data_IF_265040120086
#
_entry.id   IF_265040120086
#
_cell.length_a   1.000
_cell.length_b   1.000
_cell.length_c   1.000
_cell.angle_alpha   90.00
_cell.angle_beta   90.00
_cell.angle_gamma   90.00
#
_symmetry.space_group_name_H-M   'P 1'
#
loop_
_entity.id
_entity.type
_entity.pdbx_description
1 polymer ?
#
# COMPACT_ATOMS: atom_id res chain seq x y z
N UNK A 1 16.31 -1.10 -10.99
CA UNK A 1 16.47 -1.78 -10.12
C UNK A 1 16.85 -1.03 -8.47
N UNK A 2 16.04 -0.69 -8.09
CA UNK A 2 16.09 0.21 -6.89
C UNK A 2 16.98 -0.22 -5.25
N UNK A 3 18.04 -1.26 -5.81
CA UNK A 3 18.68 -1.85 -4.64
C UNK A 3 19.82 -0.23 -3.58
N UNK A 4 19.53 0.58 -2.93
CA UNK A 4 19.68 1.25 -2.24
C UNK A 4 19.33 2.14 -1.81
N UNK A 5 17.89 2.18 -0.69
CA UNK A 5 16.61 2.94 -0.63
C UNK A 5 17.75 3.77 0.55
N UNK A 6 18.05 5.18 0.26
CA UNK A 6 18.67 6.05 1.59
C UNK A 6 17.74 6.79 2.71
N UNK A 7 16.24 5.82 2.89
CA UNK A 7 15.72 5.67 4.05
C UNK A 7 15.60 4.13 4.73
N UNK A 8 15.73 4.19 5.73
CA UNK A 8 15.38 2.73 6.24
C UNK A 8 14.20 2.06 6.67
N UNK A 9 14.29 0.42 5.87
CA UNK A 9 12.68 -0.10 5.38
C UNK A 9 13.27 -1.32 6.39
N UNK A 10 11.68 -0.87 6.89
CA UNK A 10 11.55 -2.34 7.65
C UNK A 10 10.15 -3.24 7.59
N UNK A 11 10.08 -4.14 7.72
CA UNK A 11 9.05 -4.98 7.55
C UNK A 11 7.97 -5.25 9.25
N UNK A 12 7.21 -4.69 9.10
CA UNK A 12 6.55 -4.75 10.21
C UNK A 12 5.21 -6.55 10.45
N UNK A 13 5.40 -7.04 11.20
CA UNK A 13 4.62 -8.52 11.54
C UNK A 13 3.15 -8.31 12.56
N UNK A 14 2.85 -6.76 12.96
CA UNK A 14 1.93 -5.93 13.95
C UNK A 14 0.18 -6.57 13.52
N UNK A 15 0.29 -7.04 12.25
CA UNK A 15 -1.13 -7.79 11.67
C UNK A 15 -0.82 -8.96 11.54
N UNK A 16 0.07 -9.06 11.29
CA UNK A 16 0.04 -10.80 10.83
C UNK A 16 -0.10 -11.88 12.19
N UNK A 17 0.59 -11.53 13.27
CA UNK A 17 0.51 -11.85 14.72
C UNK A 17 -0.52 -11.39 15.57
N UNK A 18 -1.92 -10.96 14.74
CA UNK A 18 -3.00 -10.88 15.41
C UNK A 18 -3.50 -12.10 15.41
N UNK A 19 -4.25 -12.46 16.47
CA UNK A 19 -5.29 -13.88 16.04
C UNK A 19 -6.50 -13.61 15.97
N UNK A 20 -7.13 -11.94 15.75
CA UNK A 20 -8.14 -11.90 15.40
C UNK A 20 -7.85 -10.58 13.88
N UNK A 21 -9.16 -10.56 13.16
CA UNK A 21 -9.25 -9.57 12.19
C UNK A 21 -9.24 -8.34 13.06
N UNK A 22 -8.53 -7.37 12.46
CA UNK A 22 -8.22 -6.11 12.60
C UNK A 22 -8.31 -5.10 11.14
N UNK A 23 -8.79 -3.99 11.79
CA UNK A 23 -9.20 -3.02 10.55
C UNK A 23 -7.55 -2.46 10.48
N UNK A 24 -7.44 -1.26 9.63
CA UNK A 24 -6.03 -0.50 10.08
C UNK A 24 -6.65 0.05 10.79
N UNK A 25 -7.68 1.13 11.81
CA UNK A 25 -7.77 1.81 12.78
C UNK A 25 -7.64 1.50 13.89
N UNK A 26 -7.17 -0.48 13.88
CA UNK A 26 -6.97 -0.72 15.00
C UNK A 26 -5.64 -0.85 14.67
N UNK A 27 -4.73 -1.11 13.60
CA UNK A 27 -3.26 -0.48 13.72
C UNK A 27 -3.08 0.78 14.22
N UNK A 28 -3.69 1.86 13.27
CA UNK A 28 -3.17 3.23 13.64
C UNK A 28 -3.31 3.55 14.83
N UNK A 29 -3.89 2.95 15.84
CA UNK A 29 -4.56 3.16 17.37
C UNK A 29 -3.50 2.58 18.44
N UNK A 30 -2.59 1.07 18.11
CA UNK A 30 -1.56 0.36 18.21
C UNK A 30 -0.37 1.20 18.00
N UNK A 31 -0.61 1.35 16.67
CA UNK A 31 1.21 2.26 16.27
C UNK A 31 0.83 3.65 17.52
N UNK A 32 0.21 4.59 17.49
CA UNK A 32 -0.21 5.67 18.37
C UNK A 32 0.29 5.13 20.01
N UNK A 33 -0.06 3.99 20.32
CA UNK A 33 -0.25 3.67 21.95
C UNK A 33 1.50 3.02 21.71
N UNK A 34 2.02 2.82 20.96
CA UNK A 34 3.60 2.05 21.05
C UNK A 34 4.58 2.84 20.79
N UNK A 35 4.51 4.25 19.99
CA UNK A 35 5.23 5.17 19.47
C UNK A 35 4.68 6.71 19.67
N UNK A 36 4.48 6.79 20.73
CA UNK A 36 3.69 7.83 20.94
C UNK A 36 4.23 9.63 21.04
N UNK A 37 5.50 9.53 20.70
CA UNK A 37 6.45 10.52 20.65
C UNK A 37 6.78 10.32 18.80
N UNK A 38 5.71 9.69 18.36
CA UNK A 38 5.75 9.15 16.44
C UNK A 38 4.87 9.92 15.73
N UNK A 39 5.08 10.36 14.65
CA UNK A 39 4.49 10.48 13.38
C UNK A 39 4.28 9.27 12.51
N UNK A 40 2.79 9.18 12.04
CA UNK A 40 2.74 7.77 10.97
C UNK A 40 2.13 8.27 9.87
N UNK A 41 2.01 8.41 8.93
CA UNK A 41 1.83 8.85 7.58
C UNK A 41 0.86 7.34 6.85
N UNK A 42 -0.23 7.18 6.56
CA UNK A 42 -0.73 6.12 5.16
C UNK A 42 -0.33 6.18 4.15
N UNK A 43 0.96 5.40 3.28
CA UNK A 43 0.97 5.91 2.12
C UNK A 43 0.16 4.86 1.11
N UNK A 44 -0.71 5.75 0.63
CA UNK A 44 -1.79 5.35 -0.27
C UNK A 44 -1.89 5.55 -1.70
N UNK A 45 -2.75 4.64 -2.76
CA UNK A 45 -2.79 5.26 -4.11
C UNK A 45 -4.08 5.63 -3.81
N UNK A 46 -4.44 6.42 -4.82
CA UNK A 46 -5.88 7.71 -5.10
C UNK A 46 -6.74 6.90 -5.24
N UNK A 47 -6.88 5.68 -5.65
CA UNK A 47 -7.86 4.76 -6.31
C UNK A 47 -8.38 4.15 -4.91
N UNK A 48 -7.72 4.27 -3.57
CA UNK A 48 -8.82 3.70 -2.71
C UNK A 48 -9.12 5.03 -1.57
N UNK A 49 -8.64 5.91 -2.33
CA UNK A 49 -9.11 7.17 -1.42
C UNK A 49 -10.44 8.08 -0.72
N UNK A 50 -11.72 7.34 -1.88
CA UNK A 50 -12.99 7.29 -1.82
C UNK A 50 -13.55 6.31 -0.29
N UNK A 51 -12.67 5.02 -0.24
CA UNK A 51 -13.06 4.11 0.11
C UNK A 51 -13.33 4.21 1.61
N UNK A 52 -12.22 5.09 1.66
CA UNK A 52 -11.90 4.83 3.50
C UNK A 52 -12.64 5.38 4.25
N UNK A 53 -13.66 6.80 4.24
CA UNK A 53 -15.00 6.98 5.03
C UNK A 53 -16.26 5.82 4.55
N UNK A 54 -16.18 5.65 3.58
CA UNK A 54 -17.30 5.10 3.16
C UNK A 54 -17.16 3.64 3.47
N UNK A 55 -16.12 2.23 3.10
CA UNK A 55 -15.83 1.07 3.23
C UNK A 55 -14.96 0.82 4.20
N UNK A 56 -14.42 1.27 4.63
CA UNK A 56 -13.11 0.68 5.66
C UNK A 56 -14.21 1.07 7.12
N UNK A 57 -14.00 0.14 7.90
CA UNK A 57 -14.21 -0.31 9.07
C UNK A 57 -13.74 0.96 10.27
N UNK A 58 -14.73 1.62 10.74
CA UNK A 58 -14.18 2.99 11.29
C UNK A 58 -13.32 3.81 10.56
N UNK A 59 -13.85 3.54 9.22
CA UNK A 59 -12.81 4.70 8.43
C UNK A 59 -13.01 6.01 8.47
N UNK A 60 -14.17 6.73 9.07
CA UNK A 60 -14.16 8.14 8.91
C UNK A 60 -13.97 8.54 9.99
N UNK A 61 -13.30 7.71 11.47
CA UNK A 61 -12.14 8.42 12.93
C UNK A 61 -11.23 7.97 12.29
N UNK A 62 -10.62 7.29 11.14
CA UNK A 62 -9.12 6.71 10.44
C UNK A 62 -8.91 8.23 9.69
N UNK A 63 -10.03 8.48 8.83
CA UNK A 63 -10.12 9.12 7.95
C UNK A 63 -9.72 10.40 8.71
N UNK A 64 -10.05 11.12 9.88
CA UNK A 64 -10.04 12.37 11.01
C UNK A 64 -8.96 12.74 11.86
N UNK A 65 -8.35 11.20 11.93
CA UNK A 65 -7.85 11.16 12.96
C UNK A 65 -5.76 10.69 12.18
N UNK A 66 -5.51 9.85 11.26
CA UNK A 66 -4.42 9.85 11.26
C UNK A 66 -4.27 10.73 9.39
N UNK A 67 -2.42 10.93 9.45
CA UNK A 67 -2.35 11.47 8.61
C UNK A 67 -1.99 10.50 7.22
N UNK A 68 -2.53 10.98 5.50
CA UNK A 68 -2.25 9.99 4.61
C UNK A 68 -1.33 10.98 3.61
N UNK A 69 -0.67 10.35 2.90
CA UNK A 69 0.42 10.52 1.71
C UNK A 69 -0.41 9.66 0.56
N UNK A 70 -0.97 10.34 -0.26
CA UNK A 70 -1.74 10.21 -1.19
C UNK A 70 -1.24 9.85 -2.66
N UNK A 71 -0.17 9.21 -3.25
CA UNK A 71 0.59 8.95 -4.49
C UNK A 71 -1.24 8.91 -5.69
N UNK A 72 -0.82 10.02 -6.56
CA UNK A 72 -1.71 9.55 -7.79
C UNK A 72 -1.24 8.52 -8.47
N UNK A 73 -2.32 7.54 -8.98
CA UNK A 73 -2.69 6.13 -9.50
C UNK A 73 -2.94 6.60 -10.85
N UNK A 74 -2.37 5.98 -11.84
CA UNK A 74 -2.36 6.03 -13.25
C UNK A 74 -3.95 5.71 -13.75
N UNK A 75 -4.73 6.27 -14.12
CA UNK A 75 -5.49 5.94 -14.87
C UNK A 75 -7.09 5.97 -13.58
N UNK A 76 -6.34 6.69 -12.50
CA UNK A 76 -7.79 7.14 -11.58
C UNK A 76 -7.34 8.38 -11.35
N UNK A 77 -8.74 9.37 -11.08
CA UNK A 77 -8.88 10.73 -10.82
C UNK A 77 -7.62 10.82 -9.59
N UNK A 78 -7.12 12.31 -9.68
CA UNK A 78 -6.79 12.96 -8.31
C UNK A 78 -8.03 13.12 -7.53
N UNK A 79 -7.69 12.69 -6.22
CA UNK A 79 -8.79 12.87 -5.39
C UNK A 79 -9.22 14.54 -5.21
N UNK A 80 -10.36 15.07 -4.62
CA UNK A 80 -10.72 16.24 -4.91
C UNK A 80 -11.11 16.50 -3.69
N UNK A 81 -10.84 17.92 -2.68
CA UNK A 81 -11.63 17.92 -1.99
C UNK A 81 -11.33 17.51 -0.39
N UNK A 82 -10.17 16.79 -0.56
CA UNK A 82 -9.54 15.96 0.59
C UNK A 82 -9.41 16.99 1.97
N UNK A 83 -9.82 16.40 3.52
CA UNK A 83 -9.16 17.63 4.64
C UNK A 83 -7.61 17.73 4.34
N UNK A 84 -7.12 18.42 5.32
CA UNK A 84 -6.07 18.96 5.02
C UNK A 84 -4.64 17.59 5.98
N UNK A 85 -5.24 17.08 6.39
CA UNK A 85 -4.15 15.39 6.83
C UNK A 85 -3.87 14.42 5.68
N UNK A 86 -4.60 14.60 4.39
CA UNK A 86 -4.52 13.86 3.18
C UNK A 86 -3.54 14.77 2.22
N UNK A 87 -2.46 14.34 2.19
CA UNK A 87 -1.11 14.74 1.56
C UNK A 87 -1.04 14.42 0.22
N UNK A 88 -1.43 15.35 -1.33
CA UNK A 88 -1.44 14.39 -2.47
C UNK A 88 -0.11 14.59 -3.11
N UNK A 89 0.87 13.76 -3.49
CA UNK A 89 1.93 13.78 -3.30
C UNK A 89 2.22 14.12 -5.33
N UNK A 90 2.45 15.39 -5.37
CA UNK A 90 2.90 16.06 -7.27
C UNK A 90 3.54 15.02 -7.54
N UNK A 91 4.23 14.52 -7.38
CA UNK A 91 4.90 13.40 -8.98
C UNK A 91 4.15 12.30 -9.10
N UNK A 92 3.26 12.49 -10.35
CA UNK A 92 2.94 11.66 -11.25
C UNK A 92 4.41 10.55 -11.05
N UNK A 93 3.79 9.31 -10.82
CA UNK A 93 5.01 7.93 -10.68
C UNK A 93 4.84 7.80 -12.21
N UNK A 94 5.65 8.28 -13.20
CA UNK A 94 5.77 7.66 -14.41
C UNK A 94 6.10 6.09 -14.56
N UNK A 95 4.36 5.68 -14.71
CA UNK A 95 4.57 4.06 -15.05
C UNK A 95 3.42 3.49 -14.83
N UNK A 96 3.30 3.18 -16.17
CA UNK A 96 2.21 1.82 -16.41
C UNK A 96 0.97 1.44 -15.14
N UNK A 97 -0.15 1.15 -16.18
CA UNK A 97 -0.80 0.40 -15.30
C UNK A 97 -0.84 -0.59 -14.31
N UNK A 98 0.04 -0.94 -13.62
CA UNK A 98 1.01 -2.13 -13.00
C UNK A 98 -0.30 -2.64 -11.80
N UNK A 99 -0.72 -3.51 -11.83
CA UNK A 99 -1.41 -4.63 -10.84
C UNK A 99 -0.90 -5.62 -10.74
N UNK A 100 -1.00 -5.96 -9.28
CA UNK A 100 -0.92 -7.63 -8.69
C UNK A 100 -1.74 -8.65 -9.80
N UNK A 101 -2.90 -8.08 -9.84
CA UNK A 101 -4.16 -8.81 -11.00
C UNK A 101 -3.13 -8.91 -12.62
N UNK A 102 -2.81 -7.61 -13.07
CA UNK A 102 -2.41 -8.16 -14.22
C UNK A 102 -1.08 -9.11 -14.61
N UNK A 103 -0.29 -8.63 -13.24
CA UNK A 103 1.16 -9.67 -13.03
C UNK A 103 0.42 -11.19 -12.94
N UNK A 104 -0.08 -11.24 -12.24
CA UNK A 104 -0.66 -12.73 -12.09
C UNK A 104 -1.62 -13.51 -13.31
N UNK A 105 -2.04 -12.32 -14.09
CA UNK A 105 -2.52 -13.13 -15.47
C UNK A 105 -1.24 -13.26 -16.58
N UNK A 106 -0.52 -12.58 -16.65
CA UNK A 106 0.83 -12.63 -17.59
C UNK A 106 1.80 -13.98 -17.22
N UNK A 107 1.91 -14.28 -15.59
CA UNK A 107 2.22 -15.80 -14.96
C UNK A 107 1.57 -16.67 -15.40
N UNK A 108 0.13 -16.98 -15.43
CA UNK A 108 -0.76 -17.56 -15.77
C UNK A 108 -0.88 -17.66 -17.65
N UNK A 109 -0.32 -17.02 -18.05
CA UNK A 109 0.33 -17.29 -19.64
C UNK A 109 1.36 -17.66 -20.22
N UNK A 110 2.08 -18.24 -18.82
CA UNK A 110 3.23 -18.79 -18.86
C UNK A 110 4.14 -18.19 -19.54
N UNK A 111 4.32 -16.36 -19.12
CA UNK A 111 5.60 -15.50 -19.02
C UNK A 111 6.10 -15.14 -17.88
N UNK A 112 7.71 -15.20 -18.22
CA UNK A 112 8.34 -15.93 -16.91
C UNK A 112 9.62 -14.15 -17.04
N UNK A 113 9.97 -14.07 -15.39
CA UNK A 113 11.26 -12.67 -15.64
C UNK A 113 10.54 -11.18 -15.86
N UNK A 114 9.16 -11.52 -15.97
CA UNK A 114 8.70 -10.07 -15.48
C UNK A 114 9.51 -8.47 -15.05
N UNK A 115 9.69 -7.35 -15.93
CA UNK A 115 10.79 -6.43 -15.35
C UNK A 115 9.81 -5.91 -14.44
N UNK A 116 8.55 -6.00 -13.75
CA UNK A 116 8.31 -5.43 -12.91
C UNK A 116 8.18 -5.70 -11.63
N UNK A 117 9.20 -7.18 -11.31
CA UNK A 117 9.36 -7.82 -10.32
C UNK A 117 11.20 -8.07 -10.13
N UNK A 118 11.49 -7.90 -8.74
CA UNK A 118 12.80 -8.56 -8.61
C UNK A 118 13.32 -9.89 -8.52
N UNK A 119 14.40 -9.90 -8.88
CA UNK A 119 15.06 -11.68 -8.97
C UNK A 119 14.62 -12.27 -8.06
N UNK A 120 14.77 -11.98 -6.63
CA UNK A 120 14.24 -12.63 -5.25
C UNK A 120 12.79 -12.65 -5.41
N UNK A 121 11.52 -11.54 -5.51
CA UNK A 121 10.35 -12.42 -5.70
C UNK A 121 9.87 -13.22 -6.60
N UNK A 122 10.44 -13.09 -7.90
CA UNK A 122 10.09 -14.32 -9.14
C UNK A 122 10.79 -15.50 -8.63
N UNK A 123 11.97 -15.35 -8.37
CA UNK A 123 12.18 -16.53 -8.22
C UNK A 123 11.08 -17.44 -6.51
N UNK A 124 10.76 -16.47 -5.59
CA UNK A 124 9.90 -17.24 -4.76
C UNK A 124 8.56 -17.24 -5.59
N UNK A 125 8.21 -16.99 -6.41
CA UNK A 125 6.88 -17.51 -6.73
C UNK A 125 7.04 -18.73 -7.52
N UNK A 126 8.26 -18.88 -8.51
CA UNK A 126 8.14 -20.54 -9.13
C UNK A 126 9.02 -21.43 -7.99
N UNK A 127 9.73 -21.23 -7.23
CA UNK A 127 9.69 -22.07 -6.04
C UNK A 127 8.59 -22.28 -5.26
N UNK A 128 7.52 -21.86 -5.15
CA UNK A 128 6.26 -22.51 -4.27
C UNK A 128 4.83 -22.12 -5.35
N UNK A 129 5.58 -22.17 -6.26
CA UNK A 129 4.81 -22.42 -7.87
C UNK A 129 2.94 -21.56 -7.38
N UNK A 130 3.49 -20.25 -7.11
CA UNK A 130 2.39 -19.44 -6.65
C UNK A 130 1.76 -19.06 -8.47
N UNK A 131 0.53 -19.13 -8.18
CA UNK A 131 -0.33 -18.55 -9.39
C UNK A 131 -0.10 -18.83 -10.91
N UNK A 132 -0.31 -20.80 -10.93
CA UNK A 132 0.49 -21.56 -11.78
C UNK A 132 -1.26 -21.69 -12.33
#
# INVERSE_FOLDING_TARGET
>A
MFLNPKIPIQFSRMELDRTVLTTTFDTYKELKMKYPEKEFYFLIGSDIVGDIETKWENGRELARSANFLVFNRYGYNRPENLSANFICLDKKIVGLDLSSTFIRSLLLRGHSRLPYLTSAVSEYIKQNKLYN
#
